data_IF_864605685197
#
_entry.id   IF_864605685197
#
_cell.length_a   1.000
_cell.length_b   1.000
_cell.length_c   1.000
_cell.angle_alpha   90.00
_cell.angle_beta   90.00
_cell.angle_gamma   90.00
#
_symmetry.space_group_name_H-M   'P 1'
#
loop_
_entity.id
_entity.type
_entity.pdbx_description
1 polymer ?
#
# COMPACT_ATOMS: atom_id res chain seq x y z
N UNK A 1 5.60 -3.75 3.27
CA UNK A 1 6.39 -3.45 2.64
C UNK A 1 7.96 -3.45 3.71
N UNK A 2 9.03 -3.71 3.43
CA UNK A 2 9.84 -4.15 4.23
C UNK A 2 10.98 -2.63 3.64
N UNK A 3 11.88 -2.61 5.24
CA UNK A 3 12.81 -1.23 5.15
C UNK A 3 14.10 -2.46 5.36
N UNK A 4 14.84 -2.98 4.21
CA UNK A 4 16.22 -3.74 4.17
C UNK A 4 17.31 -2.74 4.53
N UNK A 5 18.32 -2.96 4.50
CA UNK A 5 19.66 -2.85 4.49
C UNK A 5 20.52 -3.93 3.91
N UNK A 6 21.23 -3.24 2.27
CA UNK A 6 21.88 -4.13 1.90
C UNK A 6 23.69 -3.49 2.54
N UNK A 7 23.91 -5.04 2.49
CA UNK A 7 25.46 -5.62 2.75
C UNK A 7 26.18 -4.84 1.66
N UNK A 8 27.25 -4.39 1.60
CA UNK A 8 27.76 -3.76 2.88
C UNK A 8 27.55 -1.95 3.35
N UNK A 9 26.40 -1.32 3.05
CA UNK A 9 25.93 -0.46 3.43
C UNK A 9 25.42 0.35 4.49
N UNK A 10 24.35 -0.33 5.63
CA UNK A 10 23.89 -0.59 6.56
C UNK A 10 22.57 0.86 7.00
N UNK A 11 22.60 0.67 5.38
CA UNK A 11 21.29 1.79 5.20
C UNK A 11 19.96 1.62 4.78
N UNK A 12 18.68 1.54 5.27
CA UNK A 12 17.56 1.00 5.00
C UNK A 12 16.82 1.18 3.77
N UNK A 13 16.44 0.17 3.10
CA UNK A 13 15.84 1.01 1.77
C UNK A 13 14.65 0.25 1.79
N UNK A 14 13.63 0.96 1.06
CA UNK A 14 11.85 0.56 1.23
C UNK A 14 12.06 -0.48 -0.20
N UNK A 15 11.52 -1.58 -0.02
CA UNK A 15 11.65 -2.64 -0.62
C UNK A 15 10.20 -3.18 -0.72
N UNK A 16 9.35 -3.31 -2.03
CA UNK A 16 8.40 -4.29 -2.15
C UNK A 16 8.38 -5.55 -1.25
N UNK A 17 7.35 -5.71 -0.47
CA UNK A 17 7.11 -6.66 0.27
C UNK A 17 5.78 -7.61 -0.30
N UNK A 18 6.04 -8.42 -1.14
CA UNK A 18 4.76 -9.57 -1.50
C UNK A 18 4.98 -10.85 -0.98
N UNK A 19 5.88 -10.57 0.15
CA UNK A 19 5.13 -12.28 1.19
C UNK A 19 4.63 -11.63 2.66
N UNK A 20 4.05 -12.87 3.02
CA UNK A 20 3.28 -12.49 4.47
C UNK A 20 4.75 -12.89 5.59
N UNK A 21 4.91 -14.29 4.95
CA UNK A 21 5.24 -15.03 5.70
C UNK A 21 7.09 -14.42 6.31
N UNK A 22 7.77 -12.90 5.58
CA UNK A 22 8.79 -12.53 6.06
C UNK A 22 8.76 -11.79 7.27
N UNK A 23 9.67 -11.83 8.52
CA UNK A 23 9.96 -11.35 9.49
C UNK A 23 11.21 -10.32 9.11
N UNK A 24 10.95 -9.55 10.58
CA UNK A 24 12.19 -8.39 10.74
C UNK A 24 13.73 -9.36 11.39
N UNK A 25 14.52 -9.27 10.93
CA UNK A 25 16.08 -10.56 10.60
C UNK A 25 16.04 -11.43 9.46
N UNK A 26 15.06 -11.56 8.94
CA UNK A 26 15.21 -12.54 7.62
C UNK A 26 16.53 -11.94 6.73
N UNK A 27 17.28 -13.04 6.29
CA UNK A 27 18.35 -12.53 4.93
C UNK A 27 17.24 -12.83 4.22
N UNK A 28 17.28 -11.50 2.87
CA UNK A 28 16.78 -11.70 1.66
C UNK A 28 17.03 -11.20 0.67
N UNK A 29 16.97 -12.11 -1.13
CA UNK A 29 17.48 -11.44 -1.94
C UNK A 29 16.40 -10.29 -2.59
N UNK A 30 16.85 -8.99 -3.24
CA UNK A 30 16.20 -8.01 -3.62
C UNK A 30 16.65 -8.03 -5.11
N UNK A 31 15.67 -8.21 -5.61
CA UNK A 31 15.30 -7.66 -7.34
C UNK A 31 15.45 -5.52 -7.34
N UNK A 32 16.55 -5.79 -8.04
CA UNK A 32 16.24 -3.64 -8.37
C UNK A 32 15.26 -4.05 -9.85
N UNK A 33 14.80 -2.76 -10.40
CA UNK A 33 14.06 -2.63 -11.75
C UNK A 33 15.14 -2.90 -13.12
N UNK A 34 16.23 -2.93 -12.53
CA UNK A 34 17.39 -3.09 -13.60
C UNK A 34 17.54 -4.41 -13.72
N UNK A 35 16.89 -5.69 -12.97
CA UNK A 35 17.58 -7.00 -12.69
C UNK A 35 18.38 -7.56 -11.94
N UNK A 36 19.03 -6.68 -11.27
CA UNK A 36 20.67 -6.71 -10.51
C UNK A 36 19.86 -7.48 -9.11
N UNK A 37 20.60 -8.26 -8.67
CA UNK A 37 20.08 -9.25 -7.51
C UNK A 37 20.73 -8.89 -6.51
N UNK A 38 20.59 -7.89 -5.46
CA UNK A 38 21.44 -7.95 -4.37
C UNK A 38 20.99 -8.95 -2.83
N UNK A 39 21.97 -8.94 -1.96
CA UNK A 39 21.31 -9.65 -0.45
C UNK A 39 21.11 -8.23 0.28
N UNK A 40 19.70 -8.97 1.49
CA UNK A 40 20.18 -8.10 2.44
C UNK A 40 19.26 -8.29 3.40
N UNK A 41 18.99 -7.41 4.26
CA UNK A 41 18.16 -8.45 5.97
C UNK A 41 17.17 -6.93 6.66
N UNK A 42 16.17 -7.75 6.26
CA UNK A 42 14.57 -7.11 6.83
C UNK A 42 15.01 -6.36 8.58
N UNK A 43 15.19 -4.64 8.15
CA UNK A 43 15.38 -4.15 9.53
C UNK A 43 13.90 -3.86 9.87
N UNK A 44 12.87 -3.60 9.10
CA UNK A 44 11.22 -3.52 9.34
C UNK A 44 10.70 -3.57 8.17
N UNK A 45 9.61 -3.89 8.83
CA UNK A 45 8.07 -4.51 7.95
C UNK A 45 7.36 -2.96 8.03
N UNK A 46 6.99 -2.80 7.44
CA UNK A 46 5.75 -1.66 7.54
C UNK A 46 5.04 -1.77 6.25
N UNK A 47 3.11 -1.61 6.51
CA UNK A 47 2.61 -0.95 5.35
C UNK A 47 2.16 0.20 5.34
N UNK A 48 3.15 0.60 4.10
CA UNK A 48 2.98 2.21 3.45
C UNK A 48 2.55 2.47 2.51
N UNK A 49 1.92 1.01 1.20
CA UNK A 49 1.85 1.39 0.30
C UNK A 49 2.69 1.93 -0.77
N UNK A 50 3.89 2.22 -0.48
CA UNK A 50 4.79 2.81 -1.22
C UNK A 50 5.05 2.22 -2.64
N UNK A 51 5.08 2.99 -3.95
CA UNK A 51 5.73 2.26 -5.44
C UNK A 51 7.29 1.78 -4.71
N UNK A 52 7.75 1.15 -4.62
CA UNK A 52 9.22 0.79 -4.44
C UNK A 52 9.86 0.15 -5.74
N UNK A 53 10.79 0.47 -5.88
CA UNK A 53 12.18 0.54 -7.38
C UNK A 53 12.56 -1.28 -7.01
N UNK A 54 12.58 -1.94 -5.63
CA UNK A 54 13.39 -2.96 -5.40
C UNK A 54 12.26 -3.65 -5.09
N UNK A 55 12.13 -5.10 -5.07
CA UNK A 55 11.20 -5.89 -4.84
C UNK A 55 11.76 -7.58 -3.91
N UNK A 56 11.30 -7.44 -2.90
CA UNK A 56 11.79 -8.99 -2.09
C UNK A 56 11.45 -10.19 -3.00
N UNK A 57 12.35 -11.10 -3.66
CA UNK A 57 12.36 -12.34 -4.82
C UNK A 57 12.26 -13.23 -3.43
N UNK A 58 13.30 -13.60 -2.99
CA UNK A 58 12.91 -14.72 -1.48
C UNK A 58 13.64 -14.71 -0.26
N UNK A 59 13.65 -15.36 0.77
CA UNK A 59 14.79 -15.61 1.68
C UNK A 59 16.02 -16.32 1.33
N UNK A 60 16.86 -15.46 1.55
CA UNK A 60 18.30 -16.45 1.18
C UNK A 60 18.84 -18.36 0.97
N UNK A 61 17.98 -18.45 2.23
CA UNK A 61 17.78 -19.99 2.59
C UNK A 61 16.78 -20.77 1.69
N UNK A 62 15.92 -19.84 0.63
CA UNK A 62 15.44 -20.20 -0.69
C UNK A 62 15.68 -20.61 -1.51
N UNK A 63 17.25 -19.65 -1.76
CA UNK A 63 18.15 -19.37 -3.51
C UNK A 63 19.22 -20.37 -3.32
N UNK A 64 19.68 -20.93 -4.19
CA UNK A 64 20.49 -21.95 -4.58
C UNK A 64 21.87 -21.06 -5.02
N UNK A 65 22.84 -21.09 -4.45
CA UNK A 65 24.35 -19.85 -5.03
C UNK A 65 24.99 -21.64 -6.11
N UNK A 66 24.96 -21.16 -6.89
CA UNK A 66 25.19 -21.58 -7.97
C UNK A 66 26.89 -21.32 -8.43
N UNK A 67 27.28 -22.33 -8.81
CA UNK A 67 29.25 -22.40 -8.58
C UNK A 67 29.91 -21.21 -9.19
N UNK A 68 29.12 -20.09 -10.24
CA UNK A 68 29.60 -19.29 -10.67
C UNK A 68 29.71 -17.93 -9.73
N UNK A 69 29.10 -18.29 -8.33
CA UNK A 69 28.90 -17.30 -7.73
C UNK A 69 27.39 -16.33 -7.74
N UNK A 70 26.67 -16.46 -8.82
CA UNK A 70 25.47 -16.40 -9.46
C UNK A 70 24.42 -16.63 -8.41
N UNK A 71 23.13 -16.02 -8.03
CA UNK A 71 22.30 -16.31 -7.39
C UNK A 71 21.27 -17.35 -8.17
N UNK A 72 20.88 -18.61 -7.97
CA UNK A 72 19.81 -19.36 -8.83
C UNK A 72 18.50 -19.23 -8.15
N UNK A 73 17.88 -18.27 -8.49
CA UNK A 73 16.18 -18.26 -8.18
C UNK A 73 15.19 -19.25 -8.60
N UNK A 74 14.73 -19.52 -7.38
CA UNK A 74 13.68 -20.90 -7.29
C UNK A 74 12.79 -20.75 -7.71
N UNK A 75 12.38 -21.62 -8.78
CA UNK A 75 11.41 -21.80 -9.93
C UNK A 75 10.31 -21.02 -10.06
N UNK A 76 9.74 -20.97 -8.37
CA UNK A 76 8.37 -21.05 -8.01
C UNK A 76 8.54 -19.89 -6.79
N UNK A 77 8.13 -18.49 -6.58
CA UNK A 77 7.98 -18.02 -5.39
C UNK A 77 6.63 -18.52 -4.75
N UNK A 78 7.40 -18.47 -3.61
CA UNK A 78 5.47 -18.93 -2.65
C UNK A 78 5.27 -17.55 -2.27
N UNK A 79 4.20 -16.88 -3.29
CA UNK A 79 3.52 -15.63 -3.15
C UNK A 79 2.47 -15.44 -2.26
N UNK A 80 2.46 -15.53 -0.53
CA UNK A 80 1.21 -15.48 0.19
C UNK A 80 0.20 -14.55 -0.85
N UNK A 81 -1.16 -15.49 -0.68
CA UNK A 81 -2.08 -15.00 -1.66
C UNK A 81 -2.68 -13.85 -1.66
N UNK A 82 -2.86 -12.48 -0.55
CA UNK A 82 -3.08 -11.35 -0.76
C UNK A 82 -2.82 -10.69 0.18
N UNK A 83 -2.01 -9.49 -0.60
CA UNK A 83 -1.10 -8.76 -1.00
C UNK A 83 -1.33 -7.42 -2.34
N UNK A 84 -2.54 -7.38 -2.83
CA UNK A 84 -2.85 -6.35 -3.78
C UNK A 84 -4.41 -6.27 -3.75
N UNK A 85 -4.72 -5.08 -4.16
CA UNK A 85 -6.25 -5.07 -4.66
C UNK A 85 -6.80 -5.98 -5.08
N UNK A 86 -6.28 -6.21 -6.51
CA UNK A 86 -6.59 -7.05 -7.31
C UNK A 86 -6.79 -9.11 -6.92
N UNK A 87 -6.05 -8.82 -6.09
CA UNK A 87 -5.65 -10.38 -5.53
C UNK A 87 -6.91 -10.48 -4.55
N UNK A 88 -7.47 -9.52 -3.42
CA UNK A 88 -8.72 -9.75 -2.35
C UNK A 88 -9.80 -9.22 -3.73
N UNK A 89 -9.97 -8.64 -4.90
CA UNK A 89 -11.22 -8.89 -5.81
C UNK A 89 -11.69 -10.00 -6.08
N UNK A 90 -10.41 -11.12 -6.76
CA UNK A 90 -10.71 -12.15 -6.77
C UNK A 90 -10.73 -13.57 -5.87
N UNK A 91 -10.19 -13.26 -4.52
CA UNK A 91 -10.94 -13.94 -3.54
C UNK A 91 -12.70 -13.54 -3.33
N UNK A 92 -12.67 -12.23 -3.31
CA UNK A 92 -14.13 -11.87 -3.16
C UNK A 92 -15.20 -12.49 -3.88
N UNK A 93 -14.85 -12.30 -5.10
CA UNK A 93 -15.52 -13.33 -6.43
C UNK A 93 -15.71 -14.30 -6.30
N UNK A 94 -14.82 -15.28 -5.60
CA UNK A 94 -14.59 -16.72 -5.30
C UNK A 94 -15.57 -16.79 -3.91
N UNK A 95 -16.02 -15.91 -3.24
CA UNK A 95 -16.67 -15.94 -2.51
C UNK A 95 -18.01 -15.52 -2.22
N UNK A 96 -18.35 -15.38 -4.06
CA UNK A 96 -20.07 -15.04 -4.64
C UNK A 96 -19.76 -13.39 -4.16
N UNK A 97 -18.77 -12.61 -4.42
CA UNK A 97 -19.28 -11.13 -3.70
C UNK A 97 -19.32 -10.83 -5.23
N UNK A 98 -20.47 -9.71 -5.85
CA UNK A 98 -20.90 -9.36 -6.91
C UNK A 98 -20.18 -8.24 -6.92
N UNK A 99 -19.26 -7.78 -8.41
CA UNK A 99 -18.39 -6.63 -8.71
C UNK A 99 -19.62 -5.56 -9.09
N UNK A 100 -19.40 -4.33 -8.38
CA UNK A 100 -20.37 -3.45 -8.85
C UNK A 100 -19.05 -2.17 -9.99
N UNK A 101 -19.80 -1.41 -10.65
CA UNK A 101 -19.49 -0.82 -11.37
C UNK A 101 -18.63 0.82 -10.10
N UNK A 102 -17.13 0.86 -10.34
CA UNK A 102 -16.71 1.98 -9.91
C UNK A 102 -16.53 3.04 -10.47
N UNK A 103 -16.03 3.86 -9.00
CA UNK A 103 -15.64 5.25 -9.93
C UNK A 103 -14.20 5.80 -9.75
N UNK A 104 -14.12 6.73 -10.22
CA UNK A 104 -12.43 7.22 -10.39
C UNK A 104 -12.04 6.96 -9.10
N UNK A 105 -12.28 6.59 -8.28
CA UNK A 105 -11.99 7.22 -6.33
C UNK A 105 -11.38 5.19 -6.31
N UNK A 106 -12.21 4.54 -6.75
CA UNK A 106 -12.29 3.18 -6.49
C UNK A 106 -11.98 2.12 -7.26
N UNK A 107 -10.92 1.61 -7.15
CA UNK A 107 -10.33 0.76 -8.23
C UNK A 107 -11.09 -0.80 -8.50
N UNK A 108 -11.50 -1.44 -7.36
CA UNK A 108 -12.42 -2.23 -7.27
C UNK A 108 -13.45 -2.13 -6.04
N UNK A 109 -14.65 -2.09 -6.70
CA UNK A 109 -15.98 -2.38 -5.80
C UNK A 109 -16.59 -3.84 -5.60
N UNK A 110 -16.77 -4.18 -4.84
CA UNK A 110 -17.69 -5.72 -4.51
C UNK A 110 -18.97 -5.68 -3.41
N UNK A 111 -19.73 -5.99 -3.89
CA UNK A 111 -21.29 -6.32 -3.26
C UNK A 111 -21.25 -7.71 -2.62
N UNK A 112 -21.63 -7.73 -1.34
CA UNK A 112 -22.80 -9.24 -1.38
C UNK A 112 -23.96 -8.89 -0.04
N UNK A 113 -24.96 -9.27 -0.24
CA UNK A 113 -26.54 -9.14 -0.18
C UNK A 113 -26.43 -10.75 0.78
N UNK A 114 -27.21 -10.26 1.93
CA UNK A 114 -27.80 -12.04 2.52
C UNK A 114 -29.35 -11.43 3.12
N UNK A 115 -29.78 -12.47 3.82
CA UNK A 115 -30.72 -12.16 4.23
C UNK A 115 -31.30 -10.79 5.42
N UNK A 116 -30.29 -10.18 5.23
CA UNK A 116 -30.51 -9.37 6.90
C UNK A 116 -29.86 -7.40 6.63
N UNK A 117 -28.92 -8.02 5.54
CA UNK A 117 -28.32 -6.93 5.52
C UNK A 117 -27.22 -6.89 3.41
N UNK A 118 -26.69 -5.43 3.18
CA UNK A 118 -25.82 -5.61 2.60
C UNK A 118 -24.94 -4.77 2.79
N UNK A 119 -23.79 -5.45 1.91
CA UNK A 119 -22.73 -4.89 2.40
C UNK A 119 -21.48 -4.93 1.41
N UNK A 120 -20.86 -3.54 1.37
CA UNK A 120 -19.81 -3.23 0.43
C UNK A 120 -18.51 -3.05 0.95
N UNK A 121 -17.32 -3.84 0.09
CA UNK A 121 -16.01 -3.91 0.30
C UNK A 121 -15.13 -3.03 -1.43
N UNK A 122 -15.02 -1.32 -0.80
CA UNK A 122 -14.75 -0.51 -1.48
C UNK A 122 -13.22 -0.48 -1.42
N UNK A 123 -12.52 -1.13 -2.61
CA UNK A 123 -10.57 -1.31 -2.50
C UNK A 123 -10.53 0.09 -2.93
N UNK A 124 -9.46 0.99 -2.67
CA UNK A 124 -8.95 2.56 -3.76
C UNK A 124 -7.45 2.44 -3.40
N UNK A 125 -6.66 3.32 -4.19
CA UNK A 125 -5.13 2.89 -3.62
C UNK A 125 -4.59 2.70 -2.68
N UNK A 126 -5.40 3.61 -1.57
CA UNK A 126 -4.47 4.07 -0.45
C UNK A 126 -5.26 3.25 0.76
N UNK A 127 -5.70 2.09 0.54
CA UNK A 127 -6.87 1.73 1.72
C UNK A 127 -8.40 1.11 1.21
N UNK A 128 -9.12 1.03 2.11
CA UNK A 128 -10.11 0.07 1.91
C UNK A 128 -11.28 0.68 2.49
N UNK A 129 -12.50 0.54 2.03
CA UNK A 129 -14.10 1.04 3.33
C UNK A 129 -14.85 0.19 3.03
N UNK A 130 -15.25 -0.32 4.40
CA UNK A 130 -16.47 -1.49 4.37
C UNK A 130 -17.34 -0.10 4.71
N UNK A 131 -18.68 -0.54 3.98
CA UNK A 131 -19.93 -0.45 4.05
C UNK A 131 -20.96 -1.40 4.33
N UNK A 132 -21.98 -1.28 5.54
CA UNK A 132 -23.17 -2.20 5.54
C UNK A 132 -24.37 -1.08 5.50
N UNK A 133 -25.00 -1.36 5.01
CA UNK A 133 -26.52 -1.16 4.57
C UNK A 133 -27.19 -1.66 5.29
N UNK A 134 -27.95 -1.25 6.23
CA UNK A 134 -29.72 -2.18 6.56
C UNK A 134 -30.33 -2.80 4.83
N UNK A 135 -30.84 -4.00 5.05
CA UNK A 135 -31.39 -4.41 3.94
C UNK A 135 -32.61 -3.61 3.47
N UNK A 136 -32.51 -3.22 2.33
CA UNK A 136 -33.29 -2.44 1.08
C UNK A 136 -33.91 -3.49 -0.04
N UNK A 137 -34.79 -3.61 -0.36
CA UNK A 137 -35.68 -5.07 -1.19
C UNK A 137 -34.64 -4.57 -2.34
N UNK A 138 -33.68 -4.83 -2.70
CA UNK A 138 -32.95 -4.71 -4.15
C UNK A 138 -33.35 -6.20 -4.90
N UNK A 139 -33.91 -5.42 -5.88
CA UNK A 139 -34.12 -6.75 -6.82
C UNK A 139 -32.52 -6.95 -7.30
N UNK A 140 -32.63 -8.69 -7.79
CA UNK A 140 -31.31 -9.20 -7.75
C UNK A 140 -30.17 -7.91 -8.37
N UNK A 141 -29.29 -7.89 -7.67
CA UNK A 141 -28.28 -6.70 -8.01
C UNK A 141 -27.45 -7.31 -9.17
N UNK A 142 -27.45 -6.59 -9.90
CA UNK A 142 -26.69 -7.25 -11.61
C UNK A 142 -25.04 -6.75 -11.40
N UNK A 143 -24.10 -8.25 -11.50
CA UNK A 143 -23.08 -7.44 -11.92
C UNK A 143 -22.50 -6.01 -12.65
N UNK A 144 -21.73 -5.23 -12.17
CA UNK A 144 -21.45 -3.90 -12.48
C UNK A 144 -22.90 -3.13 -12.97
N UNK A 145 -23.71 -3.20 -11.61
CA UNK A 145 -24.65 -2.52 -12.15
C UNK A 145 -24.04 -0.99 -11.07
N UNK A 146 -24.89 0.08 -11.46
CA UNK A 146 -24.36 1.36 -11.31
C UNK A 146 -25.21 1.47 -9.72
N UNK A 147 -24.58 1.45 -8.67
CA UNK A 147 -25.33 1.56 -7.40
C UNK A 147 -25.65 3.40 -7.54
N UNK A 148 -26.81 3.57 -6.66
CA UNK A 148 -27.06 4.97 -6.89
C UNK A 148 -26.71 5.53 -5.69
N UNK A 149 -26.15 4.73 -5.05
CA UNK A 149 -26.39 4.51 -3.68
C UNK A 149 -25.39 5.61 -2.88
N UNK A 150 -25.40 6.99 -1.97
CA UNK A 150 -24.51 7.54 -1.59
C UNK A 150 -23.60 6.78 -0.71
N UNK A 151 -21.65 7.46 -0.81
CA UNK A 151 -21.06 6.90 -0.22
C UNK A 151 -20.72 6.73 1.38
N UNK A 152 -21.85 7.46 1.94
CA UNK A 152 -22.49 7.97 3.28
C UNK A 152 -23.83 7.17 3.70
N UNK A 153 -24.33 6.71 2.96
CA UNK A 153 -25.58 5.75 3.48
C UNK A 153 -24.81 4.17 4.29
N UNK A 154 -25.96 4.46 5.31
CA UNK A 154 -25.69 3.07 6.49
C UNK A 154 -24.33 3.33 7.34
N UNK A 155 -23.57 2.18 7.55
CA UNK A 155 -22.34 2.15 8.77
C UNK A 155 -21.38 2.17 7.86
N UNK A 156 -20.12 3.25 7.57
CA UNK A 156 -19.43 3.11 6.97
C UNK A 156 -18.05 3.48 7.62
N UNK A 157 -16.88 2.67 7.51
CA UNK A 157 -15.64 2.69 7.72
C UNK A 157 -14.60 2.74 6.79
N UNK A 158 -13.57 4.35 7.20
CA UNK A 158 -12.91 4.10 5.89
C UNK A 158 -11.33 3.64 6.64
N UNK A 159 -10.83 2.59 6.02
CA UNK A 159 -9.14 1.89 6.63
C UNK A 159 -8.44 2.20 5.84
N UNK A 160 -7.33 2.98 5.94
CA UNK A 160 -5.81 3.32 5.26
C UNK A 160 -4.47 2.62 5.33
N UNK A 161 -4.09 1.58 3.89
CA UNK A 161 -3.03 0.77 4.40
C UNK A 161 -1.94 1.44 5.23
N UNK A 162 -1.42 2.89 4.75
CA UNK A 162 -0.50 3.36 5.32
C UNK A 162 -0.58 3.70 6.85
N UNK A 163 0.67 3.36 7.52
CA UNK A 163 1.16 2.58 9.45
C UNK A 163 0.12 1.80 9.56
N UNK A 164 -0.30 0.73 9.13
CA UNK A 164 -1.49 -0.45 9.24
C UNK A 164 -0.04 -1.67 9.92
N UNK A 165 -0.39 -2.41 10.95
CA UNK A 165 0.68 -3.48 11.79
C UNK A 165 -0.03 -4.80 11.37
N UNK A 166 -0.91 -5.00 10.40
CA UNK A 166 -1.82 -5.88 9.59
C UNK A 166 -1.46 -5.76 8.46
N UNK A 167 -2.11 -6.79 7.83
CA UNK A 167 -2.71 -7.05 6.71
C UNK A 167 -4.15 -6.65 6.47
N UNK A 168 -4.23 -5.72 5.65
CA UNK A 168 -5.34 -5.55 5.56
C UNK A 168 -6.26 -5.63 4.41
N UNK A 169 -5.75 -6.34 3.99
CA UNK A 169 -6.19 -7.19 2.89
C UNK A 169 -6.96 -8.15 3.31
N UNK A 170 -6.50 -9.02 4.33
CA UNK A 170 -6.55 -10.62 4.88
C UNK A 170 -7.74 -9.63 5.83
N UNK A 171 -7.53 -8.79 6.65
CA UNK A 171 -8.65 -8.01 7.21
C UNK A 171 -10.07 -7.98 6.87
N UNK A 172 -9.81 -7.70 5.02
CA UNK A 172 -11.21 -7.74 4.35
C UNK A 172 -11.52 -8.79 4.10
N UNK A 173 -10.82 -9.84 4.10
CA UNK A 173 -11.40 -11.30 3.49
C UNK A 173 -12.33 -11.86 5.24
N UNK A 174 -11.69 -11.63 6.08
CA UNK A 174 -12.54 -11.99 7.55
C UNK A 174 -13.70 -10.47 7.35
N UNK A 175 -14.15 -9.47 7.64
CA UNK A 175 -15.16 -9.56 7.06
C UNK A 175 -16.09 -9.40 5.86
N UNK A 176 -15.55 -10.22 4.93
CA UNK A 176 -16.46 -10.71 4.10
C UNK A 176 -16.78 -12.05 4.07
N UNK A 177 -15.49 -13.03 5.14
CA UNK A 177 -16.35 -14.31 5.79
C UNK A 177 -17.73 -14.06 6.78
N UNK A 178 -17.48 -12.84 8.21
CA UNK A 178 -18.12 -13.12 8.81
C UNK A 178 -20.02 -12.23 8.33
N UNK A 179 -19.57 -11.85 6.80
CA UNK A 179 -21.02 -10.98 6.21
C UNK A 179 -21.52 -12.44 5.77
N UNK A 180 -20.76 -13.20 5.23
CA UNK A 180 -21.26 -14.68 4.25
C UNK A 180 -21.73 -15.32 5.51
N UNK A 181 -21.63 -15.43 6.77
CA UNK A 181 -21.78 -16.31 7.85
C UNK A 181 -22.56 -15.96 8.47
N UNK A 182 -23.00 -14.52 8.29
CA UNK A 182 -24.36 -13.75 9.18
C UNK A 182 -23.39 -13.28 10.73
N UNK A 183 -22.11 -13.38 11.19
CA UNK A 183 -21.87 -13.22 12.33
C UNK A 183 -22.56 -11.39 13.00
N UNK A 184 -22.65 -11.96 14.16
CA UNK A 184 -23.49 -10.82 15.13
C UNK A 184 -22.32 -9.42 15.76
N UNK A 185 -21.25 -10.25 15.31
CA UNK A 185 -20.07 -8.89 16.17
C UNK A 185 -19.53 -8.46 14.71
N UNK A 186 -19.93 -7.39 13.82
CA UNK A 186 -18.99 -6.75 13.25
C UNK A 186 -18.55 -5.35 13.85
N UNK A 187 -19.07 -5.15 14.72
CA UNK A 187 -18.21 -4.06 15.77
C UNK A 187 -16.57 -3.88 15.44
N UNK A 188 -15.90 -5.06 15.38
CA UNK A 188 -14.49 -4.92 15.56
C UNK A 188 -13.84 -4.70 14.40
N UNK A 189 -14.46 -4.91 12.79
CA UNK A 189 -14.31 -4.27 11.73
C UNK A 189 -14.59 -2.53 11.38
N UNK A 190 -15.73 -1.73 12.16
CA UNK A 190 -15.63 -0.77 12.66
C UNK A 190 -14.81 0.19 12.90
N UNK A 191 -13.61 -0.06 13.49
CA UNK A 191 -12.52 0.64 13.75
C UNK A 191 -11.80 1.27 13.17
N UNK A 192 -11.56 2.16 12.79
CA UNK A 192 -10.43 2.73 11.78
C UNK A 192 -9.32 2.23 12.18
N UNK A 193 -8.55 1.83 10.70
CA UNK A 193 -6.97 1.46 11.02
C UNK A 193 -6.31 2.37 9.75
N UNK A 194 -5.01 2.42 10.15
CA UNK A 194 -3.88 2.77 9.78
C UNK A 194 -4.52 4.57 9.76
N UNK A 195 -3.55 5.70 8.56
CA UNK A 195 -3.55 6.92 8.40
C UNK A 195 -3.15 7.20 6.98
N UNK A 196 -4.41 8.23 6.40
CA UNK A 196 -4.02 8.96 5.17
C UNK A 196 -2.48 9.10 4.69
N UNK A 197 -2.38 10.29 5.63
CA UNK A 197 -0.35 10.49 5.64
C UNK A 197 0.21 9.05 5.40
N UNK A 198 0.78 9.30 4.63
CA UNK A 198 1.81 8.27 4.11
C UNK A 198 3.31 8.44 4.93
N UNK A 199 3.53 9.67 5.65
CA UNK A 199 4.75 10.47 6.23
C UNK A 199 5.06 9.48 7.66
N UNK A 200 6.50 9.16 7.42
CA UNK A 200 6.50 8.72 8.74
C UNK A 200 7.22 10.05 9.61
N UNK A 201 7.06 10.28 11.09
CA UNK A 201 7.90 11.39 12.01
C UNK A 201 9.09 11.77 11.67
N UNK A 202 9.74 10.40 11.03
CA UNK A 202 11.14 10.97 10.33
C UNK A 202 11.27 11.87 9.15
N UNK A 203 10.11 12.01 8.29
CA UNK A 203 9.93 12.46 6.78
C UNK A 203 9.17 13.96 7.36
N UNK A 204 8.22 14.41 8.37
CA UNK A 204 7.55 15.24 8.73
C UNK A 204 8.50 15.82 9.37
N UNK A 205 9.40 15.69 10.06
CA UNK A 205 10.73 16.13 10.77
C UNK A 205 11.65 17.14 9.32
N UNK A 206 12.02 15.88 8.51
CA UNK A 206 13.00 16.62 7.40
C UNK A 206 12.17 17.55 6.48
N UNK A 207 10.92 17.20 6.11
CA UNK A 207 10.48 18.43 5.71
C UNK A 207 10.37 20.03 6.23
N UNK A 208 9.60 19.20 7.11
CA UNK A 208 9.75 21.16 8.37
C UNK A 208 11.20 21.52 8.11
N UNK A 209 12.04 21.28 8.22
CA UNK A 209 13.82 21.07 8.31
C UNK A 209 14.19 22.19 6.78
N UNK A 210 13.35 21.13 5.79
CA UNK A 210 13.76 21.65 4.49
C UNK A 210 12.78 23.00 4.44
N UNK A 211 11.52 23.35 4.78
CA UNK A 211 10.91 24.71 4.78
C UNK A 211 11.37 25.49 5.18
N UNK A 212 11.70 24.99 6.62
CA UNK A 212 12.42 26.09 7.35
C UNK A 212 13.41 26.62 6.66
N UNK A 213 14.59 26.16 6.03
CA UNK A 213 16.06 26.39 5.36
C UNK A 213 15.50 27.11 3.93
N UNK A 214 14.24 26.69 3.56
CA UNK A 214 13.76 27.75 2.09
C UNK A 214 12.91 28.89 2.25
N UNK A 215 12.77 29.05 3.58
CA UNK A 215 12.11 30.40 4.41
C UNK A 215 13.26 31.01 4.80
N UNK A 216 14.65 30.50 5.14
CA UNK A 216 15.53 31.13 5.55
C UNK A 216 16.31 31.87 4.16
N UNK A 217 16.36 31.53 3.66
CA UNK A 217 17.24 30.93 2.11
C UNK A 217 16.58 32.57 1.34
N UNK A 218 14.83 32.46 1.28
CA UNK A 218 13.97 33.75 0.93
C UNK A 218 14.13 34.95 1.48
N UNK A 219 14.36 34.82 2.91
CA UNK A 219 14.40 35.68 3.86
C UNK A 219 16.23 36.42 3.16
N UNK A 220 17.01 35.52 3.21
CA UNK A 220 18.23 35.83 3.01
C UNK A 220 18.78 36.79 1.53
N UNK A 221 18.14 36.41 0.72
CA UNK A 221 18.13 36.97 -0.84
C UNK A 221 19.18 36.13 -1.47
N UNK A 222 19.58 34.64 -1.05
CA UNK A 222 20.81 34.17 -1.63
C UNK A 222 20.14 33.02 -2.32
N UNK A 223 20.47 32.87 -3.62
CA UNK A 223 20.36 31.81 -4.59
C UNK A 223 21.54 30.22 -4.10
N UNK A 224 21.19 30.14 -3.47
CA UNK A 224 21.88 28.70 -3.28
C UNK A 224 21.98 27.84 -4.77
N UNK A 225 22.71 27.90 -5.01
CA UNK A 225 23.27 27.39 -6.62
C UNK A 225 23.29 25.53 -5.60
N UNK A 226 22.79 24.48 -6.03
CA UNK A 226 22.27 23.02 -5.57
C UNK A 226 23.86 22.40 -5.05
N UNK A 227 24.71 22.76 -4.24
CA UNK A 227 25.77 21.36 -4.13
C UNK A 227 25.24 20.44 -2.81
N UNK A 228 25.21 19.45 -3.45
CA UNK A 228 25.54 18.08 -2.98
C UNK A 228 25.26 17.56 -1.15
N UNK A 229 23.60 17.58 -1.54
CA UNK A 229 22.87 16.86 -0.27
C UNK A 229 21.39 16.47 -1.34
N UNK A 230 21.71 15.87 -2.44
CA UNK A 230 20.56 15.31 -2.89
C UNK A 230 20.43 13.78 -2.44
N UNK A 231 19.64 13.74 -1.37
CA UNK A 231 19.50 12.79 -1.55
C UNK A 231 18.00 12.37 -1.93
N UNK A 232 18.34 12.10 -3.40
CA UNK A 232 17.10 11.79 -4.34
C UNK A 232 16.43 11.03 -3.81
N UNK A 233 15.21 11.39 -3.56
CA UNK A 233 13.82 10.20 -3.57
C UNK A 233 13.84 9.54 -4.30
N UNK A 234 14.02 10.03 -5.72
CA UNK A 234 13.67 10.04 -7.16
C UNK A 234 14.46 7.93 -7.21
N UNK A 235 15.41 8.13 -6.15
CA UNK A 235 16.01 6.60 -6.41
C UNK A 235 14.81 5.18 -5.58
N UNK A 236 13.74 5.89 -4.67
CA UNK A 236 13.07 5.02 -4.25
C UNK A 236 11.32 5.15 -4.76
N UNK A 237 11.16 5.85 -5.44
CA UNK A 237 9.78 5.77 -6.05
C UNK A 237 9.61 6.45 -7.56
N UNK A 238 9.62 5.80 -8.20
CA UNK A 238 9.20 5.88 -9.87
C UNK A 238 7.87 5.58 -10.10
N UNK A 239 7.31 6.45 -10.52
CA UNK A 239 5.84 5.76 -11.52
C UNK A 239 6.22 5.68 -12.72
N UNK A 240 6.21 4.84 -13.56
CA UNK A 240 6.73 4.45 -14.60
C UNK A 240 5.61 5.23 -16.07
N UNK A 241 4.68 6.07 -15.09
CA UNK A 241 3.56 7.15 -16.13
C UNK A 241 4.28 8.52 -15.71
N UNK A 242 5.60 8.75 -15.30
CA UNK A 242 5.82 10.27 -14.92
C UNK A 242 5.40 11.51 -14.90
N UNK A 243 4.50 11.17 -13.85
CA UNK A 243 3.37 11.52 -12.82
C UNK A 243 3.98 11.81 -11.64
N UNK A 244 3.18 12.64 -10.65
CA UNK A 244 3.40 13.30 -9.56
C UNK A 244 2.82 12.55 -8.20
N UNK A 245 4.11 11.93 -7.56
CA UNK A 245 3.81 11.16 -6.35
C UNK A 245 3.17 11.89 -5.04
N UNK A 246 1.46 11.63 -5.15
CA UNK A 246 1.14 12.81 -3.76
C UNK A 246 1.73 11.88 -3.04
N UNK A 247 1.97 12.62 -1.76
CA UNK A 247 2.58 12.25 -0.78
C UNK A 247 1.61 12.64 1.08
N UNK A 248 0.89 13.80 0.75
CA UNK A 248 -0.15 14.07 1.58
C UNK A 248 -0.42 15.28 1.70
N UNK A 249 -1.45 16.15 2.05
CA UNK A 249 -1.70 17.72 2.28
C UNK A 249 -1.30 18.99 1.03
N UNK A 250 -1.14 18.10 -0.07
CA UNK A 250 -1.04 19.16 -0.89
C UNK A 250 0.49 19.18 -1.20
N UNK A 251 0.80 18.08 -0.68
CA UNK A 251 2.53 17.74 -1.42
C UNK A 251 2.65 16.74 -1.88
N UNK A 252 2.65 16.81 -2.80
CA UNK A 252 3.81 15.60 -3.90
C UNK A 252 4.80 15.73 -4.25
N UNK A 253 5.50 14.85 -4.58
CA UNK A 253 6.81 14.64 -5.50
C UNK A 253 7.19 14.18 -6.39
N UNK A 254 7.68 15.08 -7.00
CA UNK A 254 7.86 15.40 -8.88
C UNK A 254 9.33 15.31 -9.13
N UNK A 255 10.09 14.37 -9.94
CA UNK A 255 11.43 14.02 -10.47
C UNK A 255 12.57 14.77 -9.73
N UNK A 256 12.42 14.70 -8.64
CA UNK A 256 13.75 14.55 -7.70
C UNK A 256 13.29 15.87 -6.39
N UNK A 257 11.97 16.65 -6.85
CA UNK A 257 11.99 17.10 -5.82
C UNK A 257 10.27 17.48 -4.83
N UNK A 258 10.05 17.85 -3.85
CA UNK A 258 9.16 18.11 -2.93
C UNK A 258 8.34 19.33 -3.90
N UNK A 259 7.01 19.16 -4.27
CA UNK A 259 5.84 20.02 -4.78
C UNK A 259 5.12 20.04 -4.04
N UNK A 260 4.87 21.33 -3.07
CA UNK A 260 4.07 21.65 -2.40
C UNK A 260 3.08 22.47 -3.24
N UNK A 261 1.97 22.19 -3.56
CA UNK A 261 0.60 22.61 -4.30
C UNK A 261 -0.11 23.66 -3.25
N UNK A 262 0.18 24.10 -2.23
CA UNK A 262 0.05 25.06 -1.28
C UNK A 262 -1.59 25.39 -1.42
N UNK A 263 -2.21 23.86 -0.55
CA UNK A 263 -3.67 24.00 0.09
C UNK A 263 -4.11 24.21 1.22
#
# INVERSE_FOLDING_TARGET
MAFVSYEPGGREYPTACLRSDLVVGDSVLIQSTTGTIKRGVIGQLKFLNWWCLSRIYCKVSEAVKSNNGCWELPSSIKISSLLSGDSLAYNLKKMCWIPMRTTHIFRHALTYTNMTLTANILVRTNGIHFQVLPKRNFAQIKPFEQQQEHPLEGRVVEHWLPHTKFNLYEGAIRFAKAIVNNDENLERFFKPVGVNDKRTPQLIKKASESMRRLELSNRAGTSYEDDEASYSFSDYASDMGGGDVYIGDGISYSCGRIVDDGR
#
